data_IF_551546651942
#
_entry.id   IF_551546651942
#
_cell.length_a   1.000
_cell.length_b   1.000
_cell.length_c   1.000
_cell.angle_alpha   90.00
_cell.angle_beta   90.00
_cell.angle_gamma   90.00
#
_symmetry.space_group_name_H-M   'P 1'
#
loop_
_entity.id
_entity.type
_entity.pdbx_description
1 polymer ?
#
# COMPACT_ATOMS: atom_id res chain seq x y z
N UNK A 1 -9.82 -6.51 -5.21
CA UNK A 1 -10.83 -6.15 -5.89
C UNK A 1 -11.29 -7.45 -6.81
N UNK A 2 -12.39 -7.75 -6.52
CA UNK A 2 -12.92 -8.83 -7.61
C UNK A 2 -14.33 -8.49 -7.81
N UNK A 3 -15.17 -9.47 -9.12
CA UNK A 3 -16.32 -9.41 -9.56
C UNK A 3 -17.11 -10.10 -8.57
N UNK A 4 -18.79 -9.74 -8.59
CA UNK A 4 -19.21 -10.78 -7.65
C UNK A 4 -20.51 -11.40 -8.52
N UNK A 5 -20.29 -11.58 -9.96
CA UNK A 5 -21.06 -12.05 -10.93
C UNK A 5 -20.33 -13.11 -11.60
N UNK A 6 -18.83 -13.07 -11.44
CA UNK A 6 -18.10 -13.94 -11.91
C UNK A 6 -17.26 -14.72 -10.93
N UNK A 7 -17.78 -15.84 -10.75
CA UNK A 7 -16.85 -16.93 -9.87
C UNK A 7 -15.50 -17.25 -10.31
N UNK A 8 -15.02 -17.04 -11.17
CA UNK A 8 -13.75 -16.92 -11.60
C UNK A 8 -12.78 -16.32 -11.17
N UNK A 9 -13.43 -14.92 -11.16
CA UNK A 9 -12.87 -13.58 -10.03
C UNK A 9 -12.17 -13.80 -8.78
N UNK A 10 -13.58 -14.64 -8.12
CA UNK A 10 -13.71 -14.65 -6.41
C UNK A 10 -12.50 -16.05 -5.88
N UNK A 11 -12.16 -16.89 -7.16
CA UNK A 11 -11.48 -17.86 -7.15
C UNK A 11 -10.06 -17.10 -6.79
N UNK A 12 -9.48 -16.22 -7.49
CA UNK A 12 -8.10 -15.47 -7.35
C UNK A 12 -7.80 -14.70 -6.21
N UNK A 13 -8.87 -14.67 -5.30
CA UNK A 13 -8.46 -13.32 -4.28
C UNK A 13 -7.65 -14.04 -3.41
N UNK A 14 -7.62 -15.77 -2.68
CA UNK A 14 -6.53 -16.19 -2.08
C UNK A 14 -5.26 -15.79 -2.61
N UNK A 15 -5.17 -15.97 -4.08
CA UNK A 15 -3.36 -15.69 -4.46
C UNK A 15 -3.14 -14.19 -4.17
N UNK A 16 -4.24 -13.43 -4.99
CA UNK A 16 -3.60 -12.12 -4.42
C UNK A 16 -3.88 -11.58 -3.35
N UNK A 17 -4.34 -12.15 -1.85
CA UNK A 17 -4.39 -11.89 -0.57
C UNK A 17 -2.46 -12.42 -0.51
N UNK A 18 -2.64 -13.55 -1.03
CA UNK A 18 -1.03 -14.00 -0.47
C UNK A 18 0.06 -13.32 -0.93
N UNK A 19 -0.04 -12.55 -2.12
CA UNK A 19 1.19 -11.93 -2.66
C UNK A 19 1.21 -9.95 -1.89
N UNK A 20 0.07 -9.62 -1.80
CA UNK A 20 -0.11 -8.85 -0.47
C UNK A 20 0.56 -8.82 1.08
N UNK A 21 1.01 -10.14 1.27
CA UNK A 21 0.74 -10.56 2.67
C UNK A 21 2.09 -11.09 3.05
N UNK A 22 3.01 -9.57 3.87
CA UNK A 22 4.29 -10.15 4.07
C UNK A 22 5.38 -10.71 3.69
N UNK A 23 5.94 -10.70 2.50
CA UNK A 23 6.80 -11.92 1.90
C UNK A 23 8.04 -11.45 2.38
N UNK A 24 8.49 -12.56 3.26
CA UNK A 24 10.13 -12.23 3.85
C UNK A 24 11.03 -12.24 3.04
N UNK A 25 11.12 -12.49 1.20
CA UNK A 25 11.81 -12.48 0.19
C UNK A 25 11.38 -11.01 -0.52
N UNK A 26 11.78 -9.63 0.03
CA UNK A 26 10.94 -8.92 -0.88
C UNK A 26 11.76 -8.32 -2.13
N UNK A 27 11.08 -8.44 -3.25
CA UNK A 27 11.54 -8.42 -4.54
C UNK A 27 12.27 -6.76 -4.93
N UNK A 28 11.47 -6.11 -4.32
CA UNK A 28 11.96 -4.33 -4.72
C UNK A 28 12.09 -4.27 -3.39
N UNK A 29 13.60 -3.81 -3.54
CA UNK A 29 13.99 -2.91 -1.91
C UNK A 29 13.79 -1.75 -1.85
N UNK A 30 13.91 -1.00 -0.62
CA UNK A 30 13.79 0.48 -0.70
C UNK A 30 14.36 1.36 -1.63
N UNK A 31 15.60 0.78 -1.86
CA UNK A 31 17.02 1.57 -2.69
C UNK A 31 16.40 1.94 -4.02
N UNK A 32 15.31 1.00 -4.14
CA UNK A 32 15.57 1.15 -5.92
C UNK A 32 14.18 1.85 -6.12
N UNK A 33 13.30 2.54 -5.15
CA UNK A 33 12.14 3.01 -5.18
C UNK A 33 12.51 4.35 -4.68
N UNK A 34 12.98 4.74 -6.18
CA UNK A 34 13.44 6.80 -6.36
C UNK A 34 12.03 7.56 -6.82
N UNK A 35 10.92 6.79 -7.10
CA UNK A 35 9.70 7.24 -8.02
C UNK A 35 9.09 8.72 -6.96
N UNK A 36 8.95 8.71 -5.55
CA UNK A 36 8.53 9.62 -4.63
C UNK A 36 8.91 10.94 -4.77
N UNK A 37 10.47 10.89 -4.47
CA UNK A 37 11.18 11.88 -4.64
C UNK A 37 10.97 12.98 -6.37
N UNK A 38 10.70 12.26 -7.65
CA UNK A 38 10.65 13.04 -8.21
C UNK A 38 9.30 13.10 -8.52
N UNK A 39 8.55 13.13 -7.52
CA UNK A 39 6.90 13.90 -7.58
C UNK A 39 7.12 14.98 -6.64
N UNK A 40 7.63 14.64 -5.62
CA UNK A 40 7.56 15.04 -4.41
C UNK A 40 6.26 14.72 -3.10
N UNK A 41 6.34 13.47 -3.60
CA UNK A 41 5.65 12.84 -2.65
C UNK A 41 6.00 11.56 -1.95
N UNK A 42 5.38 11.36 -0.48
CA UNK A 42 5.85 10.92 0.34
C UNK A 42 5.40 9.57 0.24
N UNK A 43 6.25 8.17 0.35
CA UNK A 43 6.49 7.51 0.77
C UNK A 43 6.77 6.48 2.16
N UNK A 44 5.70 5.31 2.16
CA UNK A 44 5.42 4.50 3.72
C UNK A 44 5.38 3.00 2.93
N UNK A 45 6.33 2.50 4.02
CA UNK A 45 6.12 1.18 3.68
C UNK A 45 5.06 0.53 4.30
N UNK A 46 4.39 -0.34 4.06
CA UNK A 46 2.63 -0.66 4.73
C UNK A 46 2.76 -2.39 4.54
N UNK A 47 2.20 -2.87 5.70
CA UNK A 47 1.99 -4.00 5.50
C UNK A 47 0.62 -4.26 6.51
N UNK A 48 -0.62 -5.13 5.47
CA UNK A 48 -2.05 -5.09 5.35
C UNK A 48 -2.23 -6.16 6.89
N UNK A 49 -1.35 -7.23 7.11
CA UNK A 49 -0.80 -8.22 7.60
C UNK A 49 -0.52 -7.96 9.36
N UNK A 50 0.48 -6.77 9.75
CA UNK A 50 1.44 -6.59 10.32
C UNK A 50 0.51 -5.59 11.33
N UNK A 51 -0.27 -4.55 10.42
CA UNK A 51 -0.84 -3.15 10.52
C UNK A 51 0.27 -2.46 10.47
N UNK A 52 1.35 -3.05 9.84
CA UNK A 52 2.53 -1.42 9.97
C UNK A 52 2.74 -0.46 8.88
N UNK A 53 2.50 0.83 9.35
CA UNK A 53 1.87 1.85 8.84
C UNK A 53 0.99 2.05 8.26
N UNK A 54 -0.29 1.65 8.78
CA UNK A 54 -1.63 1.36 8.02
C UNK A 54 -2.20 2.98 7.65
N UNK A 55 -2.52 3.91 8.63
CA UNK A 55 -3.09 4.76 9.21
C UNK A 55 -2.14 6.05 8.53
N UNK A 56 -0.28 6.18 8.09
CA UNK A 56 0.31 7.30 7.74
C UNK A 56 -0.12 7.29 6.19
N UNK A 57 -0.81 6.46 5.64
CA UNK A 57 -1.03 6.91 3.89
C UNK A 57 -2.30 8.12 4.25
N UNK A 58 -3.46 7.58 5.05
CA UNK A 58 -4.92 7.99 5.16
C UNK A 58 -4.28 9.23 5.75
N UNK A 59 -3.27 9.44 6.64
CA UNK A 59 -2.91 10.36 7.25
C UNK A 59 -2.35 11.70 6.54
N UNK A 60 -1.40 11.01 5.97
CA UNK A 60 -1.05 12.21 4.79
C UNK A 60 -1.53 12.83 3.78
N UNK A 61 -2.78 11.67 3.11
CA UNK A 61 -3.64 12.27 2.41
C UNK A 61 -4.50 13.36 3.25
N UNK A 62 -5.13 12.67 4.43
CA UNK A 62 -5.82 13.94 4.88
C UNK A 62 -5.13 15.41 5.28
N UNK A 63 -4.08 15.38 5.93
CA UNK A 63 -3.58 16.52 5.91
C UNK A 63 -3.37 17.21 4.34
N UNK A 64 -3.02 16.54 3.82
CA UNK A 64 -2.90 17.13 2.19
C UNK A 64 -4.21 18.02 1.73
N UNK A 65 -5.23 17.13 2.17
CA UNK A 65 -6.48 17.26 2.06
C UNK A 65 -7.70 18.96 2.95
N UNK A 66 -6.64 18.79 4.35
CA UNK A 66 -7.15 19.96 5.10
C UNK A 66 -5.98 20.98 4.86
N UNK A 67 -5.24 20.83 4.16
CA UNK A 67 -3.95 21.38 4.68
C UNK A 67 -3.10 21.94 5.60
N UNK A 68 -3.23 21.16 6.47
CA UNK A 68 -3.10 21.16 7.74
C UNK A 68 -1.04 20.71 7.29
N UNK A 69 -0.09 21.61 8.40
CA UNK A 69 1.31 21.65 8.41
C UNK A 69 1.64 20.03 9.38
N UNK A 70 2.56 19.51 8.92
CA UNK A 70 3.42 18.34 9.57
C UNK A 70 3.93 18.90 10.84
N UNK A 71 3.83 18.24 12.15
CA UNK A 71 4.31 18.71 13.30
C UNK A 71 6.00 18.91 12.92
#
# INVERSE_FOLDING_TARGET
MFDVTSRITYKNVPNWHRDLVDVKDRKVKAKTITFHRKKNLQYYDISAKSNYNFEKPFLWLARKLLREPEP
#
